data_IF_335750830077
#
_entry.id   IF_335750830077
#
_cell.length_a   1.000
_cell.length_b   1.000
_cell.length_c   1.000
_cell.angle_alpha   90.00
_cell.angle_beta   90.00
_cell.angle_gamma   90.00
#
_symmetry.space_group_name_H-M   'P 1'
#
loop_
_entity.id
_entity.type
_entity.pdbx_description
1 polymer ?
#
# COMPACT_ATOMS: atom_id res chain seq x y z
N UNK A 1 0.08 4.66 19.93
CA UNK A 1 -1.64 4.04 19.37
C UNK A 1 -0.89 3.07 18.45
N UNK A 2 -1.74 2.14 18.47
CA UNK A 2 -1.37 0.56 17.37
C UNK A 2 -2.46 0.51 16.64
N UNK A 3 -2.02 -0.98 16.09
CA UNK A 3 -2.79 -1.56 14.91
C UNK A 3 -3.92 -2.03 15.23
N UNK A 4 -5.15 -1.70 14.64
CA UNK A 4 -6.61 -1.88 15.09
C UNK A 4 -6.46 -2.95 13.76
N UNK A 5 -7.59 -4.02 13.66
CA UNK A 5 -8.01 -4.85 12.70
C UNK A 5 -9.38 -5.06 12.74
N UNK A 6 -9.87 -4.85 11.46
CA UNK A 6 -11.07 -5.01 11.33
C UNK A 6 -11.56 -5.58 10.19
N UNK A 7 -12.93 -6.83 10.48
CA UNK A 7 -13.64 -7.12 9.25
C UNK A 7 -13.88 -6.46 8.55
N UNK A 8 -13.76 -6.64 6.75
CA UNK A 8 -15.11 -6.32 6.36
C UNK A 8 -13.55 -5.75 4.76
N UNK A 9 -14.09 -5.24 3.69
CA UNK A 9 -13.74 -4.82 2.91
C UNK A 9 -12.85 -3.67 2.68
N UNK A 10 -11.85 -3.35 2.46
CA UNK A 10 -10.68 -2.32 2.78
C UNK A 10 -11.40 -1.58 2.07
N UNK A 11 -11.81 -2.00 0.66
CA UNK A 11 -12.82 -1.06 -0.64
C UNK A 11 -13.67 0.19 0.44
N UNK A 12 -14.55 -0.35 1.55
CA UNK A 12 -15.47 0.16 2.14
C UNK A 12 -15.20 0.96 3.48
N UNK A 13 -13.55 1.08 3.59
CA UNK A 13 -13.37 1.41 4.62
C UNK A 13 -13.37 3.15 4.68
N UNK A 14 -13.58 3.67 6.33
CA UNK A 14 -14.48 4.68 6.70
C UNK A 14 -12.92 5.74 6.63
N UNK A 15 -11.84 5.39 6.84
CA UNK A 15 -10.39 6.51 7.00
C UNK A 15 -10.41 7.13 5.55
N UNK A 16 -9.85 8.40 5.73
CA UNK A 16 -9.83 8.82 4.61
C UNK A 16 -8.10 8.23 3.53
N UNK A 17 -7.10 7.43 3.66
CA UNK A 17 -6.27 7.00 3.13
C UNK A 17 -6.87 5.47 3.14
N UNK A 18 -6.53 4.84 1.49
CA UNK A 18 -6.31 3.31 1.87
C UNK A 18 -4.83 3.48 0.86
N UNK A 19 -3.59 2.40 1.89
CA UNK A 19 -2.77 2.29 0.96
C UNK A 19 -2.91 0.89 0.71
N UNK A 20 -2.03 0.55 -0.53
CA UNK A 20 -1.52 -1.06 -0.99
C UNK A 20 -0.23 -0.79 -1.68
N UNK A 21 0.10 -2.33 -1.71
CA UNK A 21 1.94 -2.93 -1.53
C UNK A 21 1.48 -2.46 -3.69
N UNK A 22 2.21 -2.26 -4.23
CA UNK A 22 2.35 -1.82 -5.90
C UNK A 22 3.40 -2.65 -6.15
N UNK A 23 4.05 -3.05 -7.30
CA UNK A 23 4.74 -3.41 -8.18
C UNK A 23 5.80 -1.95 -8.46
N UNK A 24 6.89 -1.91 -9.18
CA UNK A 24 7.78 -1.13 -10.07
C UNK A 24 6.97 -1.07 -11.61
N UNK A 25 6.90 -2.59 -12.01
CA UNK A 25 6.54 -2.71 -13.34
C UNK A 25 5.31 -2.14 -13.93
N UNK A 26 4.23 -1.05 -13.16
CA UNK A 26 3.11 -1.05 -13.81
C UNK A 26 1.97 -2.30 -13.93
N UNK A 27 2.28 -3.11 -13.60
CA UNK A 27 0.74 -4.14 -13.67
C UNK A 27 0.17 -3.98 -12.12
N UNK A 28 -1.19 -4.10 -12.46
CA UNK A 28 -1.68 -3.82 -11.50
C UNK A 28 -3.43 -5.03 -11.41
N UNK A 29 -2.58 -6.44 -11.77
CA UNK A 29 -3.86 -7.25 -12.06
C UNK A 29 -4.47 -8.39 -11.38
N UNK A 30 -3.92 -8.43 -9.85
CA UNK A 30 -4.70 -9.70 -9.24
C UNK A 30 -4.70 -8.85 -8.15
N UNK A 31 -5.97 -9.77 -7.12
CA UNK A 31 -5.43 -8.92 -5.61
C UNK A 31 -6.51 -7.80 -5.34
N UNK A 32 -5.69 -7.07 -4.16
CA UNK A 32 -6.74 -6.29 -3.97
C UNK A 32 -6.02 -4.62 -4.31
N UNK A 33 -4.94 -5.06 -5.63
CA UNK A 33 -4.48 -4.05 -6.38
C UNK A 33 -5.12 -4.09 -7.23
N UNK A 34 -5.80 -5.08 -7.72
CA UNK A 34 -7.25 -4.86 -9.19
C UNK A 34 -8.81 -4.82 -8.26
N UNK A 35 -8.59 -4.76 -7.24
CA UNK A 35 -10.22 -4.15 -6.82
C UNK A 35 -10.06 -2.52 -6.66
N UNK A 36 -8.78 -2.07 -6.19
CA UNK A 36 -8.60 -0.50 -5.97
C UNK A 36 -8.52 0.10 -7.64
N UNK A 37 -7.86 -1.00 -8.43
CA UNK A 37 -7.96 -0.03 -9.95
C UNK A 37 -9.59 -0.28 -10.87
N UNK A 38 -10.31 -1.10 -9.91
CA UNK A 38 -11.60 -1.06 -10.76
C UNK A 38 -12.94 0.25 -10.08
N UNK A 39 -11.92 0.29 -8.58
CA UNK A 39 -12.87 1.24 -8.06
C UNK A 39 -12.61 3.20 -7.50
N UNK A 40 -11.01 2.80 -8.44
CA UNK A 40 -10.24 3.98 -8.02
C UNK A 40 -9.13 4.40 -9.33
N UNK A 41 -9.94 4.62 -10.80
CA UNK A 41 -9.38 3.88 -12.26
C UNK A 41 -7.98 5.20 -11.88
N UNK A 42 -8.26 6.29 -11.07
CA UNK A 42 -7.70 7.68 -11.03
C UNK A 42 -6.09 7.19 -10.34
N UNK A 43 -6.21 6.51 -9.44
CA UNK A 43 -5.11 5.88 -8.76
C UNK A 43 -4.11 4.91 -9.43
N UNK A 44 -4.79 4.34 -10.73
CA UNK A 44 -4.18 3.64 -11.45
C UNK A 44 -3.11 4.15 -12.61
N UNK A 45 -4.33 5.47 -13.04
CA UNK A 45 -3.85 5.92 -14.02
C UNK A 45 -2.40 7.03 -13.31
N UNK A 46 -2.44 7.49 -12.48
CA UNK A 46 -1.49 7.99 -11.89
C UNK A 46 -0.25 7.20 -11.47
N UNK A 47 -0.69 6.15 -11.24
CA UNK A 47 0.74 4.82 -11.14
C UNK A 47 1.41 4.27 -12.38
N UNK A 48 0.36 4.14 -13.67
CA UNK A 48 1.28 3.55 -14.83
C UNK A 48 1.98 5.11 -15.38
N UNK A 49 1.11 5.94 -14.97
CA UNK A 49 1.74 7.35 -15.29
C UNK A 49 3.58 7.69 -15.23
N UNK A 50 3.24 7.48 -13.89
CA UNK A 50 4.47 7.42 -12.94
C UNK A 50 5.35 6.55 -13.07
N UNK A 51 4.87 5.16 -13.21
CA UNK A 51 6.15 3.92 -13.31
C UNK A 51 6.70 4.32 -15.24
N UNK A 52 5.56 4.92 -16.37
CA UNK A 52 5.93 4.86 -17.08
C UNK A 52 7.50 6.12 -17.82
N UNK A 53 7.22 7.12 -16.77
CA UNK A 53 8.70 8.17 -16.46
C UNK A 53 9.85 8.31 -15.65
N UNK A 54 9.62 6.81 -15.01
CA UNK A 54 10.32 6.69 -13.67
C UNK A 54 11.04 5.75 -13.53
N UNK A 55 12.46 5.41 -13.29
CA UNK A 55 13.22 4.42 -13.39
C UNK A 55 12.44 3.70 -12.00
N UNK A 56 12.27 1.67 -12.25
CA UNK A 56 12.15 1.36 -11.08
C UNK A 56 12.92 1.02 -10.05
N UNK A 57 14.25 1.44 -10.17
CA UNK A 57 15.24 1.59 -9.05
C UNK A 57 14.83 3.06 -8.19
N UNK A 58 14.26 4.32 -8.96
CA UNK A 58 13.73 4.94 -8.25
C UNK A 58 12.27 5.28 -7.43
N UNK A 59 11.68 4.32 -8.40
CA UNK A 59 10.28 3.76 -7.95
C UNK A 59 10.17 3.06 -6.44
N UNK A 60 11.33 2.29 -6.28
CA UNK A 60 11.13 1.00 -5.21
C UNK A 60 11.30 1.97 -4.04
N UNK A 61 10.51 1.21 -2.96
CA UNK A 61 10.49 2.58 -1.76
C UNK A 61 9.70 4.10 -1.62
N UNK A 62 9.08 4.62 -2.65
CA UNK A 62 8.50 5.34 -2.63
C UNK A 62 6.66 4.80 -2.19
N UNK A 63 6.25 6.12 -1.82
CA UNK A 63 4.77 6.51 -1.36
C UNK A 63 4.27 7.56 -2.52
N UNK A 64 3.71 6.61 -3.70
CA UNK A 64 2.72 7.74 -4.68
C UNK A 64 1.35 7.81 -3.87
N UNK A 65 1.00 8.62 -3.07
CA UNK A 65 -0.10 9.54 -2.44
C UNK A 65 -1.03 10.16 -3.97
N UNK A 66 -2.08 9.36 -4.56
CA UNK A 66 -3.57 10.30 -5.19
C UNK A 66 -4.96 10.66 -4.61
N UNK A 67 -4.86 11.53 -4.66
CA UNK A 67 -6.39 12.16 -4.24
C UNK A 67 -7.60 11.93 -5.06
N UNK A 68 -8.87 11.17 -4.81
CA UNK A 68 -9.50 10.98 -5.71
C UNK A 68 -10.34 11.91 -5.74
N UNK A 69 -11.54 12.51 -7.07
CA UNK A 69 -12.50 13.52 -6.85
C UNK A 69 -13.22 13.23 -5.51
N UNK A 70 -13.65 12.34 -4.90
CA UNK A 70 -14.72 12.30 -3.66
C UNK A 70 -13.69 12.77 -2.42
N UNK A 71 -12.72 13.06 -2.39
CA UNK A 71 -11.82 13.24 -1.32
C UNK A 71 -10.97 12.14 -0.74
N UNK A 72 -11.07 10.83 -1.13
CA UNK A 72 -10.36 9.42 -0.63
C UNK A 72 -8.74 9.91 -1.22
N UNK A 73 -8.00 9.39 -0.46
CA UNK A 73 -6.42 9.09 -0.48
C UNK A 73 -6.02 7.67 -1.12
N UNK A 74 -5.72 7.59 -2.17
CA UNK A 74 -4.98 5.78 -2.52
C UNK A 74 -3.71 6.05 -2.28
N UNK A 75 -2.91 5.18 -1.49
CA UNK A 75 -1.60 5.27 -1.32
C UNK A 75 -0.91 3.70 -1.98
N UNK A 76 -0.21 4.04 -3.36
CA UNK A 76 0.22 3.10 -3.85
C UNK A 76 1.83 3.19 -3.64
N UNK A 77 1.85 2.05 -2.72
CA UNK A 77 3.27 1.43 -2.57
C UNK A 77 3.67 0.98 -2.32
N UNK A 78 5.20 1.19 -3.16
CA UNK A 78 6.24 0.74 -4.45
C UNK A 78 7.56 0.06 -3.30
N UNK A 79 6.77 -1.14 -3.02
CA UNK A 79 7.25 -2.16 -1.83
C UNK A 79 8.28 -3.55 -2.62
N UNK A 80 7.42 -3.55 -4.41
CA UNK A 80 7.88 -4.74 -4.92
C UNK A 80 8.43 -4.09 -5.98
N UNK A 81 9.86 -4.21 -6.35
CA UNK A 81 10.52 -4.43 -7.33
C UNK A 81 10.03 -5.15 -9.22
N UNK A 82 9.52 -6.39 -8.83
CA UNK A 82 9.29 -7.54 -10.00
C UNK A 82 8.04 -8.33 -9.60
N UNK A 83 6.88 -8.57 -9.96
CA UNK A 83 5.25 -9.26 -9.92
C UNK A 83 5.58 -10.57 -10.25
N UNK A 84 4.65 -11.29 -9.91
CA UNK A 84 4.44 -12.62 -10.25
C UNK A 84 3.78 -13.64 -9.37
N UNK A 85 3.37 -14.94 -9.57
CA UNK A 85 3.00 -16.01 -8.78
C UNK A 85 4.09 -17.18 -8.46
N UNK A 86 5.21 -17.38 -8.76
CA UNK A 86 5.94 -18.08 -8.40
C UNK A 86 6.46 -17.88 -6.90
N UNK A 87 6.77 -19.23 -6.38
CA UNK A 87 7.01 -19.11 -5.09
C UNK A 87 8.46 -18.41 -4.46
N UNK A 88 8.67 -17.36 -4.75
CA UNK A 88 10.02 -16.38 -4.39
C UNK A 88 9.35 -14.98 -3.72
N UNK A 89 9.95 -14.64 -2.87
CA UNK A 89 10.31 -13.28 -2.30
C UNK A 89 10.42 -12.58 -3.33
N UNK A 90 8.87 -11.23 -3.42
CA UNK A 90 8.74 -10.32 -4.40
C UNK A 90 8.66 -9.07 -3.49
N UNK A 91 7.85 -8.94 -2.09
CA UNK A 91 8.21 -8.24 -1.08
C UNK A 91 9.90 -8.23 -0.58
N UNK A 92 10.11 -6.73 -1.06
CA UNK A 92 11.21 -6.03 -0.70
C UNK A 92 10.76 -5.31 0.60
N UNK A 93 11.08 -6.17 2.17
CA UNK A 93 10.84 -5.36 3.22
C UNK A 93 11.25 -3.71 3.39
N UNK A 94 12.35 -3.40 2.89
CA UNK A 94 12.95 -2.33 3.28
C UNK A 94 12.62 -1.14 2.34
N UNK A 95 12.03 -1.62 1.09
CA UNK A 95 11.11 -0.70 0.28
C UNK A 95 9.64 -0.46 0.92
N UNK A 96 9.25 -1.51 1.49
CA UNK A 96 7.62 -1.52 1.86
C UNK A 96 7.55 -0.67 3.18
N UNK A 97 8.98 -0.63 4.23
CA UNK A 97 9.22 0.37 5.14
C UNK A 97 9.08 1.48 5.24
N UNK A 98 9.88 1.75 4.12
CA UNK A 98 10.32 3.28 3.65
C UNK A 98 8.69 3.73 3.03
N UNK A 99 7.88 2.75 1.92
CA UNK A 99 6.45 3.58 1.58
C UNK A 99 5.66 3.51 2.72
N UNK A 100 6.14 2.67 3.93
CA UNK A 100 5.34 2.66 4.55
C UNK A 100 5.35 4.05 5.97
N UNK A 101 6.65 4.18 5.63
CA UNK A 101 6.96 5.54 6.49
C UNK A 101 6.74 7.14 5.86
N UNK A 102 6.61 7.20 4.61
CA UNK A 102 6.31 8.32 3.84
C UNK A 102 4.97 8.48 3.88
N UNK A 103 3.68 7.17 4.01
CA UNK A 103 2.59 7.28 4.06
C UNK A 103 2.11 7.77 5.24
N UNK A 104 2.88 7.31 6.32
CA UNK A 104 2.69 7.94 8.10
C UNK A 104 3.12 9.75 7.99
N UNK A 105 3.89 9.36 7.18
CA UNK A 105 4.32 11.27 7.08
C UNK A 105 3.12 12.40 6.53
N UNK A 106 3.12 11.37 5.69
CA UNK A 106 1.62 12.41 4.80
C UNK A 106 0.70 12.44 5.60
N UNK A 107 0.14 11.27 6.15
CA UNK A 107 -1.02 10.82 6.97
C UNK A 107 -0.99 12.03 7.96
N UNK A 108 -0.15 11.87 8.74
CA UNK A 108 0.32 12.69 10.23
C UNK A 108 0.25 14.51 10.01
N UNK A 109 0.72 14.41 8.83
CA UNK A 109 0.48 15.98 8.45
C UNK A 109 -0.69 17.00 8.36
N UNK A 110 -1.70 16.23 7.72
CA UNK A 110 -2.76 16.22 7.20
C UNK A 110 -3.78 15.61 8.19
N UNK A 111 -3.64 15.20 9.17
CA UNK A 111 -4.48 14.39 10.31
C UNK A 111 -5.46 13.38 9.38
N UNK A 112 -5.19 12.79 8.72
CA UNK A 112 -5.67 11.89 8.07
C UNK A 112 -5.63 10.24 8.30
N UNK A 113 -7.10 9.71 8.76
CA UNK A 113 -6.68 8.45 9.08
C UNK A 113 -6.44 7.29 8.00
N UNK A 114 -5.68 6.35 8.06
CA UNK A 114 -5.16 5.21 6.90
C UNK A 114 -5.94 3.82 7.87
N UNK A 115 -5.71 3.07 6.18
CA UNK A 115 -6.70 1.80 6.01
C UNK A 115 -5.81 1.08 5.23
N UNK A 116 -5.10 -0.46 5.61
CA UNK A 116 -4.67 -0.69 4.40
C UNK A 116 -4.94 -2.23 4.94
N UNK A 117 -4.79 -3.56 3.55
CA UNK A 117 -5.05 -4.92 3.72
C UNK A 117 -4.24 -5.79 4.97
N UNK A 118 -5.15 -6.19 5.84
CA UNK A 118 -4.26 -7.39 6.18
C UNK A 118 -3.61 -8.25 4.97
N UNK A 119 -2.53 -8.80 5.59
CA UNK A 119 -0.89 -9.41 4.96
C UNK A 119 -0.85 -8.57 3.58
N UNK A 120 -1.23 -7.55 3.92
CA UNK A 120 -0.46 -6.16 3.01
C UNK A 120 1.07 -6.84 2.34
N UNK A 121 1.21 -7.30 1.33
CA UNK A 121 2.90 -7.67 0.84
C UNK A 121 2.82 -9.13 1.36
N UNK A 122 2.20 -9.76 1.88
CA UNK A 122 2.14 -11.37 2.30
C UNK A 122 1.56 -12.17 1.16
N UNK A 123 0.49 -11.95 0.41
CA UNK A 123 -0.32 -12.91 -0.43
C UNK A 123 0.95 -13.37 -1.77
N UNK A 124 0.29 -12.57 -2.85
CA UNK A 124 1.15 -13.03 -3.87
C UNK A 124 1.99 -12.44 -4.29
N UNK A 125 2.81 -11.31 -3.46
CA UNK A 125 4.23 -11.03 -2.84
C UNK A 125 4.87 -12.02 -2.13
N UNK A 126 4.57 -13.34 -1.48
CA UNK A 126 5.19 -14.22 -0.49
C UNK A 126 5.76 -13.44 0.25
N UNK A 127 6.00 -12.18 1.02
CA UNK A 127 6.13 -11.66 2.64
C UNK A 127 5.80 -12.52 3.24
N UNK A 128 6.13 -12.84 4.37
CA UNK A 128 5.94 -12.99 5.67
C UNK A 128 5.37 -12.31 6.84
N UNK A 129 4.53 -12.78 7.25
CA UNK A 129 3.45 -11.65 7.82
C UNK A 129 4.05 -10.94 8.99
N UNK A 130 4.84 -11.84 9.95
CA UNK A 130 5.14 -11.89 10.93
C UNK A 130 6.43 -10.95 11.20
N UNK A 131 6.75 -10.17 9.98
CA UNK A 131 7.75 -9.81 9.69
C UNK A 131 7.05 -8.26 9.11
N UNK A 132 6.31 -8.31 8.56
CA UNK A 132 5.31 -7.73 8.01
C UNK A 132 4.66 -6.42 9.18
N UNK A 133 3.76 -7.27 10.38
CA UNK A 133 3.05 -6.76 11.31
C UNK A 133 4.26 -6.16 12.36
N UNK A 134 5.28 -6.88 12.39
CA UNK A 134 6.11 -6.08 13.13
C UNK A 134 6.46 -4.75 12.52
N UNK A 135 6.91 -4.56 11.66
CA UNK A 135 7.26 -3.17 10.94
C UNK A 135 6.33 -2.16 10.74
N UNK A 136 5.04 -2.87 10.35
CA UNK A 136 3.85 -1.98 10.70
C UNK A 136 3.59 -1.36 12.27
N UNK A 137 3.66 -2.37 13.43
CA UNK A 137 3.62 -1.51 14.42
C UNK A 137 4.27 -0.74 14.83
N UNK A 138 5.81 -1.06 14.54
CA UNK A 138 6.99 -0.30 15.06
C UNK A 138 6.88 1.05 14.25
N UNK A 139 6.39 1.04 13.01
CA UNK A 139 6.39 2.48 12.22
C UNK A 139 5.09 3.10 12.49
N UNK A 140 3.52 2.59 13.06
CA UNK A 140 2.30 3.15 13.30
C UNK A 140 2.63 3.15 14.92
N UNK A 141 3.87 3.32 15.81
CA UNK A 141 3.05 3.11 17.21
C UNK A 141 2.87 4.17 17.96
N UNK A 142 2.80 5.30 16.98
CA UNK A 142 2.52 6.85 17.57
C UNK A 142 1.37 7.30 16.90
N UNK A 143 1.03 6.48 15.48
CA UNK A 143 -0.40 7.00 14.65
C UNK A 143 -0.95 5.60 14.16
N UNK A 144 -2.55 5.89 14.65
CA UNK A 144 -3.75 4.78 14.30
C UNK A 144 -3.45 4.58 12.65
N UNK A 145 -3.42 2.86 12.48
CA UNK A 145 -3.89 2.55 11.55
C UNK A 145 -4.84 1.17 11.60
N UNK A 146 -5.36 0.93 10.63
CA UNK A 146 -6.81 0.11 10.44
C UNK A 146 -6.43 -0.85 9.37
N UNK A 147 -6.05 -2.38 9.26
CA UNK A 147 -5.73 -3.45 9.06
C UNK A 147 -7.30 -4.03 8.75
N UNK A 148 -7.64 -4.09 7.23
CA UNK A 148 -9.03 -4.55 6.72
C UNK A 148 -8.65 -6.20 6.53
N UNK A 149 -9.74 -6.98 7.26
CA UNK A 149 -9.62 -8.47 6.37
C UNK A 149 -10.90 -8.82 6.40
N UNK A 150 -10.97 -9.86 5.27
CA UNK A 150 -12.19 -10.51 4.31
C UNK A 150 -12.76 -11.90 5.36
#
# INVERSE_FOLDING_TARGET
MGIQVKAGDLLQAAEHVIGHQVNCQGVMGSGVAKSIRAQFPEAYEAYLELCSRTSNEELLGRCQMVQTPDGKHVANLFGQFNYGRQPKLYTDYDALRQALSQLKGYARERGLTVALPYQIGCGLANGDWSIVEAMINEIFEDYEVTLYRL
#
